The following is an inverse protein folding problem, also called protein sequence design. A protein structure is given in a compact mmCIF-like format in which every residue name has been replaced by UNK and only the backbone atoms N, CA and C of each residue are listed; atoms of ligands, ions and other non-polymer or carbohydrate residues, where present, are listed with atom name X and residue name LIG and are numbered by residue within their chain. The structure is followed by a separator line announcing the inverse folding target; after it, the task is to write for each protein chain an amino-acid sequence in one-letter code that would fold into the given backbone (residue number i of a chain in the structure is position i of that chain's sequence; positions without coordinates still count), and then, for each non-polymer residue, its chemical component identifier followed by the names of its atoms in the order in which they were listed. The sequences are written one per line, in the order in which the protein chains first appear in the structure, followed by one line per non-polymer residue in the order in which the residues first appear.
data_IF_351529141886
#
_entry.id   IF_351529141886
#
_cell.length_a   1.000
_cell.length_b   1.000
_cell.length_c   1.000
_cell.angle_alpha   90.00
_cell.angle_beta   90.00
_cell.angle_gamma   90.00
#
_symmetry.space_group_name_H-M   'P 1'
#
loop_
_entity.id
_entity.type
_entity.pdbx_description
1 polymer ?
#
# COMPACT_ATOMS: atom_id res chain seq x y z
N UNK A 1 -6.85 -17.10 -1.69
CA UNK A 1 -6.17 -18.42 -2.07
C UNK A 1 -5.74 -18.10 -3.56
N UNK A 2 -6.95 -18.35 -4.50
CA UNK A 2 -6.32 -18.09 -6.00
C UNK A 2 -5.20 -16.50 -6.22
N UNK A 3 -5.64 -15.14 -5.54
CA UNK A 3 -4.48 -14.46 -5.94
C UNK A 3 -3.19 -14.14 -5.50
N UNK A 4 -3.28 -14.88 -4.50
CA UNK A 4 -1.64 -15.40 -3.91
C UNK A 4 -1.02 -16.17 -4.74
N UNK A 5 -1.65 -17.33 -4.58
CA UNK A 5 -0.89 -18.12 -5.80
C UNK A 5 -0.62 -17.96 -7.28
N UNK A 6 -1.21 -16.74 -7.91
CA UNK A 6 -1.03 -16.10 -9.24
C UNK A 6 -0.15 -15.60 -8.99
N UNK A 7 0.50 -14.96 -8.00
CA UNK A 7 1.17 -14.13 -7.39
C UNK A 7 2.37 -14.94 -7.44
N UNK A 8 2.50 -15.93 -6.24
CA UNK A 8 3.59 -16.97 -6.17
C UNK A 8 4.07 -17.61 -7.75
N UNK A 9 3.02 -18.05 -7.86
CA UNK A 9 2.90 -18.62 -9.74
C UNK A 9 4.37 -17.47 -10.40
N UNK A 10 3.62 -16.39 -10.64
CA UNK A 10 4.90 -15.22 -11.38
C UNK A 10 6.07 -14.95 -10.54
N UNK A 11 6.09 -15.04 -9.10
CA UNK A 11 7.63 -14.99 -9.03
C UNK A 11 8.90 -16.47 -9.04
N UNK A 12 7.99 -17.28 -8.79
CA UNK A 12 8.31 -18.53 -9.27
C UNK A 12 8.83 -18.99 -10.70
N UNK A 13 8.37 -18.43 -11.92
CA UNK A 13 8.15 -18.06 -13.22
C UNK A 13 9.54 -16.42 -13.31
N UNK A 14 9.96 -15.91 -12.46
CA UNK A 14 10.93 -15.12 -12.51
C UNK A 14 12.22 -15.67 -11.64
N UNK A 15 11.75 -16.81 -11.33
CA UNK A 15 13.14 -17.74 -10.85
C UNK A 15 13.13 -17.69 -9.12
N UNK A 16 12.39 -17.00 -8.45
CA UNK A 16 12.48 -16.83 -6.93
C UNK A 16 11.56 -17.88 -6.52
N UNK A 17 12.35 -18.69 -5.33
CA UNK A 17 11.55 -19.75 -4.89
C UNK A 17 10.70 -19.52 -3.79
N UNK A 18 9.43 -18.84 -4.54
CA UNK A 18 8.62 -17.97 -3.48
C UNK A 18 7.78 -19.44 -2.50
N UNK A 19 7.59 -19.46 -1.60
CA UNK A 19 6.56 -19.93 -0.94
C UNK A 19 5.27 -19.51 -0.45
N UNK A 20 4.32 -19.91 -0.05
CA UNK A 20 2.65 -19.77 0.54
C UNK A 20 3.10 -19.17 1.86
N UNK A 21 3.89 -18.95 2.45
CA UNK A 21 4.04 -18.52 3.59
C UNK A 21 5.20 -17.40 3.91
N UNK A 22 6.10 -16.92 2.71
CA UNK A 22 6.30 -16.28 2.22
C UNK A 22 5.68 -15.05 2.68
N UNK A 23 6.33 -13.45 2.83
CA UNK A 23 5.78 -12.11 3.00
C UNK A 23 5.57 -11.51 1.50
N UNK A 24 3.95 -11.22 1.09
CA UNK A 24 4.00 -10.37 -0.06
C UNK A 24 3.57 -9.18 -0.08
N UNK A 25 4.34 -8.51 -0.04
CA UNK A 25 4.23 -6.77 -0.07
C UNK A 25 4.49 -6.38 -1.80
N UNK A 26 2.96 -5.20 -1.62
CA UNK A 26 3.02 -4.57 -3.24
C UNK A 26 2.63 -3.09 -3.33
N UNK A 27 3.30 -2.36 -4.09
CA UNK A 27 3.19 -1.46 -4.59
C UNK A 27 2.25 -0.88 -5.82
N UNK A 28 1.27 0.03 -6.45
CA UNK A 28 0.65 -0.05 -7.16
C UNK A 28 0.36 1.23 -7.55
N UNK A 29 0.23 1.82 -8.96
CA UNK A 29 -0.23 3.01 -9.14
C UNK A 29 0.01 3.64 -10.68
N UNK A 30 0.69 4.52 -11.09
CA UNK A 30 0.38 5.63 -12.32
C UNK A 30 2.17 5.29 -12.57
N UNK A 31 2.90 5.55 -13.21
CA UNK A 31 4.36 5.80 -13.37
C UNK A 31 4.54 7.44 -13.22
N UNK A 32 4.52 7.58 -11.50
CA UNK A 32 4.75 8.93 -11.18
C UNK A 32 6.45 8.68 -10.18
N UNK A 33 7.49 8.55 -10.80
CA UNK A 33 8.68 8.15 -10.09
C UNK A 33 8.87 8.59 -8.52
N UNK A 34 8.98 10.31 -8.68
CA UNK A 34 8.97 11.10 -7.10
C UNK A 34 7.62 11.20 -6.46
N UNK A 35 6.49 11.34 -6.78
CA UNK A 35 5.38 11.43 -6.40
C UNK A 35 4.83 10.40 -5.58
N UNK A 36 4.93 9.19 -6.52
CA UNK A 36 4.42 8.23 -6.01
C UNK A 36 5.64 7.32 -4.93
N UNK A 37 6.91 7.90 -4.65
CA UNK A 37 7.39 7.50 -3.91
C UNK A 37 8.04 5.98 -5.07
N UNK A 38 8.30 6.06 -5.70
CA UNK A 38 8.80 4.35 -6.16
C UNK A 38 9.88 4.42 -5.87
N UNK A 39 10.86 5.69 -6.18
CA UNK A 39 12.45 5.38 -5.27
C UNK A 39 12.34 4.93 -4.11
N UNK A 40 11.74 5.71 -2.77
CA UNK A 40 11.74 5.28 -1.97
C UNK A 40 11.18 4.20 -1.35
N UNK A 41 10.35 3.22 -2.25
CA UNK A 41 9.98 1.68 -2.25
C UNK A 41 11.04 0.80 -2.35
N UNK A 42 11.79 1.26 -3.54
CA UNK A 42 12.47 0.45 -3.91
C UNK A 42 14.08 0.83 -2.83
N UNK A 43 14.57 1.70 -2.72
CA UNK A 43 14.92 1.78 -1.59
C UNK A 43 14.96 0.93 -0.16
N UNK A 44 14.26 1.56 0.09
CA UNK A 44 13.04 0.58 1.17
C UNK A 44 13.23 -1.05 1.46
N UNK A 45 13.13 -1.79 0.32
CA UNK A 45 12.94 -3.26 -0.43
C UNK A 45 14.72 -3.27 -0.02
N UNK A 46 15.69 -2.33 -0.55
CA UNK A 46 17.43 -3.00 -0.68
C UNK A 46 17.51 -2.57 0.89
N UNK A 47 17.15 -1.58 1.44
CA UNK A 47 17.80 -1.59 2.87
C UNK A 47 17.22 -3.04 3.75
N UNK A 48 16.33 -2.96 3.51
CA UNK A 48 15.23 -4.62 3.97
C UNK A 48 16.19 -5.70 3.90
N UNK A 49 16.33 -5.61 2.61
CA UNK A 49 17.15 -7.27 2.24
C UNK A 49 18.70 -7.22 2.56
N UNK A 50 19.00 -6.05 3.22
CA UNK A 50 20.65 -5.64 3.77
C UNK A 50 20.62 -5.87 4.95
N UNK A 51 19.28 -5.89 6.09
CA UNK A 51 19.18 -6.19 7.26
C UNK A 51 18.95 -7.47 7.49
N UNK A 52 18.01 -7.81 6.75
CA UNK A 52 17.23 -9.55 6.52
C UNK A 52 18.61 -10.49 6.94
N UNK A 53 18.72 -11.08 8.00
CA UNK A 53 19.15 -12.19 8.59
C UNK A 53 18.25 -13.18 8.60
N UNK A 54 16.78 -12.97 8.41
CA UNK A 54 15.80 -13.87 9.03
C UNK A 54 15.48 -15.22 7.53
N UNK A 55 14.70 -16.51 7.88
CA UNK A 55 14.56 -16.95 7.46
C UNK A 55 13.54 -16.81 5.76
N UNK A 56 12.66 -15.98 6.45
CA UNK A 56 11.42 -15.63 5.89
C UNK A 56 11.65 -14.86 4.87
N UNK A 57 11.26 -15.08 3.69
CA UNK A 57 11.37 -14.22 2.30
C UNK A 57 10.31 -13.34 2.51
N UNK A 58 10.70 -11.86 1.72
CA UNK A 58 9.75 -10.77 1.08
C UNK A 58 9.76 -11.04 -0.14
N UNK A 59 8.39 -11.18 -1.21
CA UNK A 59 8.44 -10.63 -2.65
C UNK A 59 7.93 -9.65 -2.48
N UNK A 60 8.39 -8.41 -3.28
CA UNK A 60 7.72 -7.56 -3.50
C UNK A 60 7.51 -7.16 -4.34
N UNK A 61 6.23 -7.21 -5.16
CA UNK A 61 5.51 -6.45 -6.25
C UNK A 61 5.38 -5.24 -6.82
N UNK A 62 6.22 -4.67 -7.89
CA UNK A 62 5.50 -3.26 -8.18
C UNK A 62 5.05 -3.36 -9.60
N UNK A 63 3.65 -2.98 -8.76
CA UNK A 63 2.48 -3.26 -10.26
C UNK A 63 2.07 -1.48 -10.81
N UNK A 64 3.01 -1.29 -11.60
CA UNK A 64 2.99 0.34 -12.31
C UNK A 64 3.42 0.05 -13.55
N UNK A 65 2.25 0.14 -14.39
CA UNK A 65 1.92 0.27 -16.14
C UNK A 65 3.37 0.87 -16.53
N UNK A 66 4.11 0.42 -17.54
CA UNK A 66 5.45 1.01 -18.16
C UNK A 66 6.46 1.64 -17.28
N UNK A 67 6.34 0.61 -16.59
CA UNK A 67 7.76 0.78 -15.56
C UNK A 67 8.93 -0.35 -15.78
N UNK A 68 9.29 -0.54 -16.86
CA UNK A 68 9.97 -1.43 -17.27
C UNK A 68 11.21 -1.53 -16.86
N UNK A 69 11.65 -2.62 -16.01
CA UNK A 69 12.83 -2.78 -14.97
C UNK A 69 13.30 -4.03 -14.59
N UNK A 70 14.43 -4.45 -14.72
CA UNK A 70 14.91 -5.62 -14.19
C UNK A 70 14.56 -5.89 -13.15
N UNK A 71 14.41 -7.41 -12.51
CA UNK A 71 13.98 -7.66 -11.10
C UNK A 71 15.33 -7.67 -10.55
N UNK A 72 15.66 -7.54 -9.23
CA UNK A 72 16.25 -7.46 -8.34
C UNK A 72 16.24 -8.53 -6.77
N UNK A 73 17.45 -9.03 -6.42
CA UNK A 73 17.52 -9.70 -4.94
C UNK A 73 18.43 -9.09 -4.38
N UNK A 74 17.61 -8.99 -3.01
CA UNK A 74 18.83 -7.88 -2.21
C UNK A 74 18.64 -9.22 -0.28
N UNK A 75 19.62 -9.84 -0.10
CA UNK A 75 19.87 -11.43 0.65
C UNK A 75 18.28 -12.06 0.45
N UNK A 76 17.12 -11.93 1.61
CA UNK A 76 15.71 -12.69 1.43
C UNK A 76 14.58 -11.57 0.96
N UNK A 77 14.55 -10.52 0.33
CA UNK A 77 14.07 -10.21 -0.33
C UNK A 77 13.83 -9.83 -1.65
N UNK A 78 13.02 -10.16 -2.73
CA UNK A 78 13.22 -10.02 -4.27
C UNK A 78 11.91 -9.18 -4.72
N UNK A 79 12.37 -8.45 -5.36
CA UNK A 79 11.42 -6.92 -6.34
C UNK A 79 11.19 -7.69 -7.55
N UNK A 80 10.24 -7.64 -7.88
CA UNK A 80 8.81 -8.35 -8.95
C UNK A 80 8.65 -6.93 -9.47
N UNK A 81 9.02 -6.86 -10.60
CA UNK A 81 8.11 -5.57 -11.96
C UNK A 81 7.12 -6.02 -12.20
N UNK A 82 5.96 -5.91 -12.35
CA UNK A 82 5.24 -6.50 -13.09
C UNK A 82 4.69 -4.95 -13.75
N UNK A 83 5.26 -4.38 -14.82
CA UNK A 83 5.09 -3.12 -15.73
C UNK A 83 3.57 -3.17 -17.20
N UNK A 84 2.75 -3.65 -16.23
CA UNK A 84 1.52 -4.16 -17.23
C UNK A 84 0.32 -3.58 -16.62
N UNK A 85 -1.06 -3.20 -17.58
CA UNK A 85 -2.10 -2.70 -17.36
C UNK A 85 -2.99 -3.71 -16.54
N UNK A 86 -3.22 -4.15 -14.82
CA UNK A 86 -3.90 -5.35 -14.75
C UNK A 86 -5.21 -5.26 -14.61
N UNK A 87 -5.69 -5.28 -15.81
CA UNK A 87 -7.33 -5.28 -16.49
C UNK A 87 -7.71 -6.89 -16.62
N UNK A 88 -6.91 -7.87 -15.76
CA UNK A 88 -7.64 -9.21 -16.02
C UNK A 88 -7.64 -10.10 -17.83
N UNK A 89 -7.11 -9.42 -18.60
CA UNK A 89 -6.59 -10.00 -19.64
C UNK A 89 -4.83 -9.54 -20.17
N UNK A 90 -3.77 -9.24 -19.38
CA UNK A 90 -2.56 -8.52 -19.50
C UNK A 90 -1.42 -8.99 -20.23
N UNK A 91 -1.79 -10.65 -20.11
CA UNK A 91 -0.68 -11.50 -20.49
C UNK A 91 0.78 -11.94 -19.40
N UNK A 92 0.55 -11.54 -18.05
CA UNK A 92 1.45 -11.42 -17.23
C UNK A 92 0.40 -12.55 -15.83
N UNK A 93 -0.60 -11.92 -15.09
CA UNK A 93 -0.97 -11.89 -14.21
C UNK A 93 -2.30 -12.67 -14.62
N UNK A 94 -3.04 -11.56 -15.13
CA UNK A 94 -4.62 -12.54 -15.85
C UNK A 94 -5.84 -12.43 -14.86
N UNK A 95 -5.33 -11.18 -14.05
CA UNK A 95 -6.56 -11.12 -12.72
C UNK A 95 -6.45 -9.25 -12.79
N UNK A 96 -7.57 -9.03 -12.98
CA UNK A 96 -7.98 -7.61 -12.63
C UNK A 96 -7.10 -7.20 -11.27
N UNK A 97 -6.55 -6.18 -11.41
CA UNK A 97 -5.73 -5.48 -10.05
C UNK A 97 -6.48 -5.58 -8.48
N UNK A 98 -7.87 -5.42 -8.43
CA UNK A 98 -8.25 -6.04 -6.99
C UNK A 98 -8.86 -7.18 -6.31
N UNK A 99 -8.56 -8.36 -7.89
CA UNK A 99 -8.41 -9.50 -7.03
C UNK A 99 -7.75 -9.82 -7.50
N UNK A 100 -6.07 -9.35 -7.22
CA UNK A 100 -4.83 -9.30 -6.97
C UNK A 100 -4.40 -9.27 -5.52
N UNK A 101 -5.08 -8.08 -5.01
CA UNK A 101 -4.80 -7.06 -4.08
C UNK A 101 -4.84 -8.06 -2.61
N UNK A 102 -6.00 -8.47 -2.74
CA UNK A 102 -6.56 -9.81 -1.32
C UNK A 102 -5.40 -10.50 -1.40
N UNK A 103 -4.13 -11.36 -2.54
CA UNK A 103 -2.91 -12.22 -1.89
C UNK A 103 -1.79 -11.41 -1.62
N UNK A 104 -1.70 -10.08 -1.27
CA UNK A 104 -0.91 -9.53 -0.63
C UNK A 104 -1.44 -9.72 1.24
N UNK A 105 -0.10 -9.10 1.61
CA UNK A 105 0.07 -9.19 2.89
C UNK A 105 0.12 -7.73 3.40
N UNK A 106 0.86 -7.04 2.69
CA UNK A 106 0.76 -5.49 3.03
C UNK A 106 1.43 -5.01 1.88
N UNK A 107 0.58 -3.76 1.71
CA UNK A 107 1.41 -2.29 1.08
C UNK A 107 1.64 -1.54 0.96
N UNK A 108 2.44 -0.34 -0.09
CA UNK A 108 3.57 0.10 0.74
C UNK A 108 3.45 1.76 -0.40
N UNK A 109 2.53 2.56 -0.18
CA UNK A 109 2.36 3.89 -0.84
C UNK A 109 3.26 4.44 -0.09
N UNK A 110 4.41 4.68 -0.58
CA UNK A 110 4.66 6.18 -0.20
C UNK A 110 5.10 7.30 -1.05
N UNK A 111 3.96 7.90 -1.31
CA UNK A 111 3.69 9.24 -1.83
C UNK A 111 4.26 10.21 -1.23
N UNK A 112 4.59 11.18 -2.09
CA UNK A 112 5.10 12.59 -1.63
C UNK A 112 4.25 13.81 -2.14
N UNK A 113 2.86 13.17 -2.83
CA UNK A 113 1.67 13.93 -2.69
C UNK A 113 0.69 13.81 -3.28
N UNK A 114 -0.30 13.40 -2.96
CA UNK A 114 -1.63 12.34 -2.88
C UNK A 114 -3.24 13.42 -2.57
N UNK A 115 -3.67 13.35 -3.52
CA UNK A 115 -4.63 14.55 -3.09
C UNK A 115 -5.82 13.74 -1.77
N UNK A 116 -6.15 12.71 -1.78
CA UNK A 116 -6.73 11.89 -1.08
C UNK A 116 -5.63 10.62 -1.17
N UNK A 117 -5.97 9.38 -1.36
CA UNK A 117 -5.02 8.45 -1.73
C UNK A 117 -6.13 7.19 -1.90
N UNK A 118 -6.09 6.80 -2.78
CA UNK A 118 -7.58 5.93 -3.37
C UNK A 118 -6.63 4.52 -3.04
N UNK A 119 -5.59 4.31 -3.54
CA UNK A 119 -4.75 2.82 -3.12
C UNK A 119 -4.60 2.45 -2.20
N UNK A 120 -4.28 3.12 -0.66
CA UNK A 120 -4.00 2.44 0.46
C UNK A 120 -5.86 2.46 1.00
N UNK A 121 -6.47 3.22 0.82
CA UNK A 121 -8.09 3.24 1.08
C UNK A 121 -8.50 1.68 0.71
N UNK A 122 -8.14 1.64 -1.03
CA UNK A 122 -8.70 0.36 -1.40
C UNK A 122 -8.09 -0.87 -1.15
N UNK A 123 -6.65 -0.54 -0.36
CA UNK A 123 -5.77 -1.95 -0.11
C UNK A 123 -6.32 -2.43 1.57
N UNK A 124 -6.75 -1.28 2.21
CA UNK A 124 -7.74 -1.74 3.40
C UNK A 124 -9.05 -2.03 3.14
N UNK A 125 -10.15 -1.38 2.62
CA UNK A 125 -11.18 -2.67 1.88
C UNK A 125 -10.97 -3.75 1.76
N UNK A 126 -10.21 -4.12 0.96
CA UNK A 126 -9.67 -5.88 0.69
C UNK A 126 -8.62 -6.40 2.02
N UNK A 127 -8.57 -5.59 3.19
CA UNK A 127 -8.21 -6.68 4.47
C UNK A 127 -6.89 -6.82 4.30
N UNK A 128 -5.59 -5.80 3.41
CA UNK A 128 -4.67 -5.92 3.21
C UNK A 128 -4.25 -4.77 3.90
N UNK A 129 -3.41 -4.47 5.37
CA UNK A 129 -2.91 -3.59 6.25
C UNK A 129 -2.11 -2.50 5.34
N UNK A 130 -1.88 -0.94 5.31
CA UNK A 130 -1.66 -0.16 4.17
C UNK A 130 0.07 0.74 4.93
N UNK A 131 1.27 1.02 4.49
CA UNK A 131 1.66 2.32 4.95
C UNK A 131 1.79 2.86 4.00
N UNK A 132 1.28 4.53 4.95
CA UNK A 132 1.07 5.79 3.67
C UNK A 132 1.84 6.57 4.06
N UNK A 133 1.60 8.04 3.95
CA UNK A 133 2.75 9.30 4.25
C UNK A 133 1.46 10.72 4.62
N UNK A 134 2.13 10.98 5.77
CA UNK A 134 1.57 12.23 5.96
C UNK A 134 1.27 13.03 5.37
N UNK A 135 1.91 13.21 3.61
CA UNK A 135 1.54 14.15 2.11
C UNK A 135 0.48 13.77 2.07
N UNK A 136 -0.46 12.33 2.25
CA UNK A 136 -1.75 11.63 1.68
C UNK A 136 -2.53 11.96 2.48
N UNK A 137 -4.06 12.73 1.73
CA UNK A 137 -5.07 13.16 2.45
C UNK A 137 -5.76 12.18 3.10
N UNK A 138 -5.52 10.97 2.62
CA UNK A 138 -6.22 9.58 3.33
C UNK A 138 -5.15 9.68 4.68
N UNK A 139 -3.78 9.92 4.15
CA UNK A 139 -2.98 9.39 5.63
C UNK A 139 -3.36 10.67 6.85
N UNK A 140 -3.53 11.66 6.09
CA UNK A 140 -3.89 13.06 7.34
C UNK A 140 -5.24 12.17 7.55
N UNK A 141 -5.68 12.23 7.18
CA UNK A 141 -7.34 11.78 7.61
C UNK A 141 -7.42 10.34 8.97
N UNK A 142 -6.25 9.33 8.27
CA UNK A 142 -6.13 8.23 9.57
C UNK A 142 -5.52 8.85 10.67
N UNK A 143 -4.89 10.18 10.58
CA UNK A 143 -4.16 10.26 11.87
C UNK A 143 -5.56 11.03 12.66
N UNK A 144 -6.29 11.92 11.89
CA UNK A 144 -7.31 12.31 12.45
C UNK A 144 -8.18 11.60 13.44
N UNK A 145 -8.10 9.57 12.67
CA UNK A 145 -8.96 8.64 13.05
C UNK A 145 -8.12 7.99 14.27
N UNK A 146 -6.95 8.56 14.94
CA UNK A 146 -5.68 7.71 16.15
C UNK A 146 -5.59 6.52 15.44
N UNK A 147 -5.19 6.42 13.79
CA UNK A 147 -4.55 4.72 13.45
C UNK A 147 -3.61 5.82 12.75
N UNK A 148 -2.62 5.32 13.13
CA UNK A 148 -1.35 5.41 12.58
C UNK A 148 0.00 4.45 12.58
N UNK A 149 -0.39 3.68 12.95
CA UNK A 149 0.20 2.14 14.01
C UNK A 149 -0.29 0.99 12.50
N UNK A 150 0.70 -0.15 12.30
CA UNK A 150 0.43 -0.93 11.45
C UNK A 150 -0.88 -1.80 12.08
N UNK A 151 -0.46 -1.87 13.64
CA UNK A 151 -1.57 -2.39 14.02
C UNK A 151 -2.96 -2.35 14.36
N UNK A 152 -3.05 -0.99 13.67
CA UNK A 152 -4.57 -0.27 13.24
C UNK A 152 -5.03 -0.33 11.82
N UNK A 153 -3.98 -1.32 10.88
CA UNK A 153 -4.66 -1.71 9.71
C UNK A 153 -3.74 -0.74 8.62
N UNK A 154 -3.33 0.51 8.71
CA UNK A 154 -2.39 1.41 8.39
C UNK A 154 -1.36 2.00 8.93
N UNK A 155 -0.05 2.32 8.93
CA UNK A 155 1.29 2.95 9.07
C UNK A 155 1.16 4.71 8.26
N UNK A 156 1.33 5.10 9.01
CA UNK A 156 1.15 6.62 8.25
C UNK A 156 2.68 7.24 9.06
N UNK A 157 3.47 7.39 8.20
CA UNK A 157 5.00 7.87 8.19
C UNK A 157 4.91 9.44 7.62
N UNK A 158 5.28 10.58 8.55
CA UNK A 158 5.46 11.54 8.81
C UNK A 158 6.93 11.68 7.35
N UNK A 159 6.44 12.74 6.45
CA UNK A 159 6.60 12.88 5.26
C UNK A 159 7.03 14.59 5.19
N UNK A 160 8.12 14.97 4.65
CA UNK A 160 8.61 16.04 4.29
C UNK A 160 9.84 16.07 3.21
N UNK A 161 9.95 17.28 2.84
CA UNK A 161 11.58 17.61 1.82
C UNK A 161 12.63 16.86 2.30
N UNK A 162 12.48 17.00 3.48
CA UNK A 162 14.60 16.88 3.62
C UNK A 162 14.63 15.38 4.37
N UNK A 163 13.25 14.67 4.88
CA UNK A 163 13.40 13.73 5.55
C UNK A 163 13.13 11.92 5.05
N UNK A 164 13.67 12.22 3.63
CA UNK A 164 13.62 10.83 2.41
C UNK A 164 14.22 9.76 3.49
N UNK A 165 15.81 9.93 3.85
CA UNK A 165 16.30 9.01 4.15
C UNK A 165 15.33 8.23 5.86
N UNK A 166 14.84 8.87 6.79
CA UNK A 166 14.07 8.90 7.81
C UNK A 166 12.98 7.90 7.49
N UNK A 167 11.97 8.47 6.37
CA UNK A 167 10.55 7.72 5.72
C UNK A 167 11.10 6.22 5.29
N UNK A 168 12.06 6.20 4.66
CA UNK A 168 12.62 4.82 4.44
C UNK A 168 12.96 3.80 5.10
N UNK A 169 13.71 4.53 6.31
CA UNK A 169 14.06 3.54 7.76
C UNK A 169 12.53 3.11 8.39
N UNK A 170 11.79 4.18 8.38
CA UNK A 170 10.51 3.83 8.95
C UNK A 170 9.85 3.02 7.99
N UNK A 171 9.55 2.89 6.74
CA UNK A 171 8.65 1.75 5.69
C UNK A 171 9.44 0.20 6.18
N UNK A 172 11.17 0.41 6.52
CA UNK A 172 12.11 -1.08 6.87
C UNK A 172 11.52 -1.59 8.12
N UNK A 173 11.53 -0.65 8.94
CA UNK A 173 11.28 -0.87 10.22
C UNK A 173 9.90 -1.31 10.89
N UNK A 174 8.81 -0.80 10.09
CA UNK A 174 7.26 -1.16 9.98
C UNK A 174 7.30 -2.51 9.37
N UNK A 175 7.80 -2.97 8.42
CA UNK A 175 7.96 -4.15 7.73
C UNK A 175 8.71 -5.43 8.25
N UNK A 176 9.47 -4.94 9.00
CA UNK A 176 10.25 -6.13 10.04
C UNK A 176 9.26 -6.05 11.56
N UNK A 177 8.78 -4.78 11.93
CA UNK A 177 7.63 -5.28 12.98
C UNK A 177 6.73 -6.18 12.52
N UNK A 178 5.85 -6.12 11.23
CA UNK A 178 4.94 -6.71 10.72
C UNK A 178 5.48 -8.32 10.56
N UNK A 179 6.50 -8.20 10.11
CA UNK A 179 7.03 -9.87 9.97
C UNK A 179 7.31 -10.64 11.38
N UNK A 180 7.48 -9.81 12.08
CA UNK A 180 7.42 -10.46 13.35
C UNK A 180 6.27 -10.90 14.25
N UNK A 181 4.89 -10.30 13.76
CA UNK A 181 3.81 -10.42 14.14
C UNK A 181 3.34 -11.98 14.01
N UNK A 182 2.67 -12.13 15.54
CA UNK A 182 2.03 -13.71 15.16
C UNK A 182 0.64 -13.81 14.30
N UNK A 183 0.21 -15.11 13.71
CA UNK A 183 -1.03 -14.93 13.34
C UNK A 183 -1.88 -14.38 13.64
N UNK A 184 -2.32 -14.24 14.68
CA UNK A 184 -3.40 -13.37 15.48
C UNK A 184 -3.32 -12.24 15.23
N UNK A 185 -2.17 -11.56 15.45
CA UNK A 185 -1.99 -10.14 15.76
C UNK A 185 -2.31 -9.57 14.23
N UNK A 186 -1.63 -10.34 13.21
CA UNK A 186 -2.12 -10.21 11.26
C UNK A 186 -3.21 -10.28 11.20
N UNK A 187 -4.00 -10.56 11.91
CA UNK A 187 -5.32 -11.52 11.44
C UNK A 187 -6.27 -9.70 12.19
N UNK A 188 -5.95 -9.59 13.27
CA UNK A 188 -5.99 -8.40 14.14
C UNK A 188 -5.93 -7.24 13.35
N UNK A 189 -4.63 -6.67 12.52
CA UNK A 189 -4.68 -5.40 11.84
C UNK A 189 -5.51 -5.90 10.75
N UNK A 190 -5.51 -6.86 9.79
CA UNK A 190 -6.48 -7.14 8.90
C UNK A 190 -7.86 -6.76 8.72
N UNK A 191 -8.07 -7.26 10.09
CA UNK A 191 -9.49 -6.88 10.99
C UNK A 191 -9.98 -5.13 10.66
N UNK A 192 -8.81 -4.88 11.66
CA UNK A 192 -8.29 -3.24 11.84
C UNK A 192 -8.33 -2.27 10.43
N UNK A 193 -7.87 -2.31 9.49
CA UNK A 193 -7.93 -1.71 8.22
C UNK A 193 -9.22 -1.73 7.80
N UNK A 194 -10.13 -2.97 7.51
CA UNK A 194 -11.26 -2.77 6.76
C UNK A 194 -12.04 -2.34 7.19
N UNK A 195 -11.99 -2.18 8.90
CA UNK A 195 -13.02 -1.50 9.88
C UNK A 195 -12.49 0.24 9.63
N UNK A 196 -11.29 0.56 9.42
CA UNK A 196 -11.49 2.03 9.54
C UNK A 196 -11.60 2.28 7.70
N UNK A 197 -11.61 1.47 6.62
CA UNK A 197 -11.75 1.46 5.54
C UNK A 197 -13.42 2.07 5.27
N UNK A 198 -14.23 1.07 5.96
CA UNK A 198 -15.82 1.29 6.57
C UNK A 198 -16.23 2.67 6.56
N UNK A 199 -15.62 3.18 7.38
CA UNK A 199 -15.92 4.69 8.15
C UNK A 199 -15.63 5.57 7.02
N UNK A 200 -14.45 5.77 6.04
CA UNK A 200 -14.41 6.01 4.41
C UNK A 200 -15.28 6.32 3.54
N UNK A 201 -16.62 5.47 3.60
CA UNK A 201 -17.46 5.20 2.70
C UNK A 201 -18.27 6.66 2.72
N UNK A 202 -18.24 6.74 1.28
CA UNK A 202 -19.36 7.87 0.60
C UNK A 202 -20.19 8.21 1.29
N UNK A 203 -21.09 7.19 1.71
CA UNK A 203 -22.42 7.35 2.83
C UNK A 203 -21.87 7.89 4.25
N UNK A 204 -21.06 8.47 4.59
CA UNK A 204 -20.37 9.26 5.82
C UNK A 204 -19.73 10.09 5.32
N UNK A 205 -18.89 10.51 4.10
CA UNK A 205 -18.43 11.80 3.73
C UNK A 205 -19.70 12.64 3.08
N UNK A 206 -20.32 11.81 2.49
CA UNK A 206 -21.40 12.62 1.92
C UNK A 206 -22.27 13.81 3.05
N UNK A 207 -22.52 13.26 4.12
CA UNK A 207 -22.81 14.53 5.24
C UNK A 207 -22.16 16.05 5.14
N UNK A 208 -21.04 15.66 4.48
CA UNK A 208 -20.12 17.48 4.19
C UNK A 208 -20.38 18.05 3.35
N UNK A 209 -20.82 17.54 1.97
CA UNK A 209 -21.10 18.17 0.89
C UNK A 209 -22.76 18.77 0.92
N UNK A 210 -23.86 17.46 1.95
CA UNK A 210 -24.89 18.25 2.46
C UNK A 210 -24.68 19.49 2.84
N UNK A 211 -23.73 19.66 4.43
CA UNK A 211 -23.49 20.89 4.89
C UNK A 211 -23.31 22.15 4.07
N UNK A 212 -21.96 22.13 3.16
CA UNK A 212 -21.59 22.42 2.08
C UNK A 212 -22.39 23.23 1.43
N UNK A 213 -23.14 22.27 0.36
CA UNK A 213 -24.36 22.64 -0.19
C UNK A 213 -25.19 23.49 0.29
N UNK A 214 -26.16 23.28 1.76
CA UNK A 214 -26.74 24.26 2.65
C UNK A 214 -26.19 25.40 2.69
N UNK A 215 -24.89 25.76 2.92
CA UNK A 215 -23.78 27.04 2.91
C UNK A 215 -24.14 27.93 2.03
N UNK A 216 -23.86 27.09 0.59
CA UNK A 216 -24.00 27.86 -0.87
C UNK A 216 -25.01 28.14 -0.90
N UNK A 217 -26.17 27.36 -0.32
CA UNK A 217 -27.62 27.67 -1.03
C UNK A 217 -28.14 29.01 -0.24
N UNK A 218 -27.55 28.51 1.18
CA UNK A 218 -28.06 30.34 1.93
C UNK A 218 -27.33 31.67 1.62
N UNK A 219 -26.09 31.54 1.20
CA UNK A 219 -25.36 32.66 0.79
C UNK A 219 -26.08 33.24 -0.66
N UNK A 220 -26.13 32.53 -1.68
CA UNK A 220 -27.05 32.21 -2.83
C UNK A 220 -28.36 33.41 -2.29
N UNK A 221 -28.78 32.59 -1.86
CA UNK A 221 -30.39 33.46 -0.97
C UNK A 221 -30.18 34.70 -0.28
N UNK A 222 -29.00 35.19 0.03
CA UNK A 222 -28.76 36.72 0.70
C UNK A 222 -28.12 37.19 0.24
N UNK A 223 -28.22 36.93 -1.19
CA UNK A 223 -27.75 38.12 -2.35
C UNK A 223 -28.42 38.58 -3.28
N UNK A 224 -29.83 38.16 -3.66
CA UNK A 224 -30.88 38.09 -3.96
C UNK A 224 -32.05 39.36 -3.37
#
# INVERSE_FOLDING_TARGET
KRARNTLISLARAKGIDAQGTDMLIGTAGRFEWKNKGIDVFLEAMRRLGEKAKGKKQVVAFVMIPYLDREDFTMGNVHVVFVPTYLNGNDGVLNLPYYDLLIGLDLTVFPSYYEPWGYTPLESMAFHVPTITTSLSGYGVWCEEQGCTTIDKGVAVIYRNDSNTNDVINHIVNTIEYYLSLTPRKVAAARKAAVELALKAEWKNFFAYYREAYSIALKKASARL
#
